data_IF_911610382522
#
_entry.id   IF_911610382522
#
_cell.length_a   1.000
_cell.length_b   1.000
_cell.length_c   1.000
_cell.angle_alpha   90.00
_cell.angle_beta   90.00
_cell.angle_gamma   90.00
#
_symmetry.space_group_name_H-M   'P 1'
#
loop_
_entity.id
_entity.type
_entity.pdbx_description
1 polymer ?
#
# COMPACT_ATOMS: atom_id res chain seq x y z
N UNK A 1 -17.43 0.20 -6.45
CA UNK A 1 -18.16 0.07 -5.48
C UNK A 1 -18.21 0.47 -3.98
N UNK A 2 -16.72 1.09 -3.77
CA UNK A 2 -15.83 0.76 -2.13
C UNK A 2 -16.65 1.86 -1.36
N UNK A 3 -17.40 2.99 -1.92
CA UNK A 3 -17.94 4.08 -1.17
C UNK A 3 -18.65 3.75 0.02
N UNK A 4 -19.65 2.82 -0.15
CA UNK A 4 -21.08 2.62 0.75
C UNK A 4 -20.52 1.90 2.21
N UNK A 5 -19.29 1.55 2.29
CA UNK A 5 -18.64 0.72 3.48
C UNK A 5 -18.09 1.77 4.14
N UNK A 6 -17.22 2.86 4.54
CA UNK A 6 -16.54 3.67 4.66
C UNK A 6 -17.80 5.05 5.31
N UNK A 7 -18.71 5.65 4.87
CA UNK A 7 -19.69 6.64 4.68
C UNK A 7 -20.53 5.85 5.92
N UNK A 8 -21.01 4.52 6.31
CA UNK A 8 -21.48 4.01 7.32
C UNK A 8 -20.56 3.71 8.75
N UNK A 9 -18.97 3.17 8.66
CA UNK A 9 -18.36 3.30 9.84
C UNK A 9 -18.05 4.65 10.14
N UNK A 10 -17.86 5.63 9.95
CA UNK A 10 -17.74 6.92 10.52
C UNK A 10 -18.42 8.15 10.33
N UNK A 11 -20.05 7.23 10.01
CA UNK A 11 -20.70 8.75 9.96
C UNK A 11 -20.14 10.11 9.14
N UNK A 12 -19.63 9.57 7.83
CA UNK A 12 -19.44 10.39 7.34
C UNK A 12 -20.03 10.95 5.48
N UNK A 13 -20.71 11.22 5.07
CA UNK A 13 -21.60 11.38 3.66
C UNK A 13 -21.36 12.46 2.55
N UNK A 14 -20.69 11.81 1.80
CA UNK A 14 -19.81 12.75 0.81
C UNK A 14 -21.56 13.53 0.08
N UNK A 15 -21.48 14.59 -0.36
CA UNK A 15 -22.34 15.91 -0.84
C UNK A 15 -22.14 15.76 -2.56
N UNK A 16 -23.21 15.21 -3.06
CA UNK A 16 -23.35 15.30 -4.73
C UNK A 16 -22.87 17.40 -5.17
N UNK A 17 -21.61 16.91 -6.11
CA UNK A 17 -21.06 18.23 -6.69
C UNK A 17 -21.63 18.43 -7.88
N UNK A 18 -22.48 19.56 -7.81
CA UNK A 18 -23.14 20.07 -9.41
C UNK A 18 -21.73 20.61 -10.20
N UNK A 19 -21.43 19.58 -11.28
CA UNK A 19 -20.82 20.13 -12.40
C UNK A 19 -20.80 20.90 -13.03
N UNK A 20 -22.18 21.28 -13.22
CA UNK A 20 -22.35 21.76 -14.71
C UNK A 20 -22.89 23.04 -14.49
N UNK A 21 -22.81 24.55 -14.63
CA UNK A 21 -23.37 25.67 -14.71
C UNK A 21 -22.98 26.74 -15.59
N UNK A 22 -24.11 27.17 -16.52
CA UNK A 22 -23.81 28.49 -16.69
C UNK A 22 -25.45 29.15 -16.97
N UNK A 23 -25.13 30.37 -15.81
CA UNK A 23 -26.74 30.98 -16.03
C UNK A 23 -26.17 32.02 -16.92
N UNK A 24 -26.73 31.43 -18.18
CA UNK A 24 -26.80 32.53 -19.57
C UNK A 24 -26.59 32.21 -21.21
N UNK A 25 -27.60 32.88 -21.75
CA UNK A 25 -27.08 32.67 -23.39
C UNK A 25 -25.77 32.35 -24.05
N UNK A 26 -25.17 31.22 -24.22
CA UNK A 26 -23.86 31.48 -25.75
C UNK A 26 -23.98 32.37 -26.35
N UNK A 27 -23.17 32.74 -25.91
CA UNK A 27 -22.66 33.96 -26.82
C UNK A 27 -23.50 35.43 -26.59
N UNK A 28 -24.28 35.52 -25.32
CA UNK A 28 -24.53 36.99 -24.93
C UNK A 28 -23.77 37.41 -23.50
N UNK A 29 -23.66 38.40 -23.68
CA UNK A 29 -23.05 39.19 -22.18
C UNK A 29 -23.72 39.07 -20.91
N UNK A 30 -23.47 38.51 -19.80
CA UNK A 30 -24.34 38.30 -18.61
C UNK A 30 -24.90 39.10 -17.80
N UNK A 31 -26.28 39.60 -17.80
CA UNK A 31 -27.01 40.41 -16.62
C UNK A 31 -25.97 40.91 -15.12
N UNK A 32 -26.17 41.93 -14.71
CA UNK A 32 -24.98 41.37 -13.28
C UNK A 32 -25.82 40.59 -12.35
N UNK A 33 -27.44 40.56 -12.26
CA UNK A 33 -27.96 39.34 -11.74
C UNK A 33 -27.14 38.07 -11.95
N UNK A 34 -27.57 37.63 -13.32
CA UNK A 34 -26.60 36.50 -13.30
C UNK A 34 -25.20 36.22 -13.53
N UNK A 35 -24.31 37.36 -13.42
CA UNK A 35 -22.94 37.14 -13.12
C UNK A 35 -23.17 36.74 -11.57
N UNK A 36 -23.87 37.43 -10.89
CA UNK A 36 -23.82 37.38 -9.25
C UNK A 36 -24.66 35.92 -8.73
N UNK A 37 -25.56 35.50 -9.51
CA UNK A 37 -25.95 34.25 -9.36
C UNK A 37 -24.79 32.97 -9.54
N UNK A 38 -24.31 33.20 -10.88
CA UNK A 38 -22.92 32.19 -11.24
C UNK A 38 -21.79 32.53 -10.21
N UNK A 39 -21.56 33.52 -9.37
CA UNK A 39 -20.69 33.38 -8.45
C UNK A 39 -21.17 32.69 -7.53
N UNK A 40 -22.31 33.11 -6.59
CA UNK A 40 -22.91 32.10 -5.72
C UNK A 40 -22.82 31.02 -5.55
N UNK A 41 -23.42 30.12 -6.67
CA UNK A 41 -23.47 29.37 -7.16
C UNK A 41 -22.07 28.18 -7.17
N UNK A 42 -20.83 29.26 -7.64
CA UNK A 42 -19.50 28.51 -7.71
C UNK A 42 -18.80 28.84 -6.50
N UNK A 43 -19.42 29.39 -5.34
CA UNK A 43 -18.52 29.41 -4.12
C UNK A 43 -19.59 28.18 -3.41
N UNK A 44 -20.42 27.81 -3.72
CA UNK A 44 -21.44 26.81 -3.16
C UNK A 44 -20.50 25.57 -3.92
N UNK A 45 -20.62 24.95 -5.01
CA UNK A 45 -19.18 24.31 -5.84
C UNK A 45 -18.12 24.08 -5.22
N UNK A 46 -17.80 24.81 -5.25
CA UNK A 46 -16.35 24.88 -4.40
C UNK A 46 -16.38 24.62 -2.77
N UNK A 47 -17.86 24.73 -2.13
CA UNK A 47 -17.69 24.52 -0.59
C UNK A 47 -17.89 22.66 -0.50
N UNK A 48 -18.99 22.59 -1.20
CA UNK A 48 -18.98 20.51 -1.81
C UNK A 48 -17.38 19.99 -2.04
N UNK A 49 -16.81 20.69 -3.21
CA UNK A 49 -15.82 20.12 -3.12
C UNK A 49 -15.00 20.33 -2.21
N UNK A 50 -14.58 21.40 -1.34
CA UNK A 50 -14.17 21.15 0.16
C UNK A 50 -14.45 20.25 0.81
N UNK A 51 -15.86 20.61 1.17
CA UNK A 51 -16.55 19.04 2.53
C UNK A 51 -16.25 17.42 1.78
N UNK A 52 -16.51 17.68 0.52
CA UNK A 52 -15.85 15.90 -0.01
C UNK A 52 -14.34 15.60 0.15
N UNK A 53 -13.48 17.05 0.54
CA UNK A 53 -11.99 16.81 0.38
C UNK A 53 -11.91 16.52 1.55
N UNK A 54 -12.42 17.29 2.73
CA UNK A 54 -12.41 17.03 3.68
C UNK A 54 -13.36 15.62 4.41
N UNK A 55 -14.18 15.14 4.23
CA UNK A 55 -14.53 14.13 4.31
C UNK A 55 -13.55 12.72 4.24
N UNK A 56 -12.83 12.84 3.04
CA UNK A 56 -12.03 12.09 2.45
C UNK A 56 -10.96 11.81 3.33
N UNK A 57 -10.54 13.08 4.16
CA UNK A 57 -9.54 13.44 5.25
C UNK A 57 -8.98 12.74 6.16
N UNK A 58 -10.88 13.00 6.76
CA UNK A 58 -11.53 12.40 7.97
C UNK A 58 -11.32 10.89 7.83
N UNK A 59 -11.90 10.13 7.09
CA UNK A 59 -11.47 8.60 6.86
C UNK A 59 -10.59 8.00 6.98
N UNK A 60 -9.53 8.83 5.62
CA UNK A 60 -7.91 8.42 5.88
C UNK A 60 -7.29 8.62 7.46
N UNK A 61 -7.90 9.50 7.97
CA UNK A 61 -6.89 10.04 9.23
C UNK A 61 -7.78 9.10 10.47
N UNK A 62 -8.88 8.56 9.85
CA UNK A 62 -9.57 7.66 11.21
C UNK A 62 -9.32 5.81 10.92
N UNK A 63 -8.89 5.66 9.75
CA UNK A 63 -8.11 4.49 9.30
C UNK A 63 -7.06 4.33 9.48
N UNK A 64 -6.16 5.21 9.58
CA UNK A 64 -5.25 5.80 9.87
C UNK A 64 -4.62 5.18 11.59
N UNK A 65 -5.62 6.15 12.40
CA UNK A 65 -5.79 5.54 13.69
C UNK A 65 -5.88 4.42 13.66
N UNK A 66 -7.06 3.17 13.53
CA UNK A 66 -7.32 2.29 14.11
C UNK A 66 -6.19 1.69 13.32
N UNK A 67 -5.37 1.42 12.31
CA UNK A 67 -4.00 0.64 12.03
C UNK A 67 -3.03 1.16 12.84
N UNK A 68 -2.67 2.00 13.09
CA UNK A 68 -1.85 2.69 13.91
C UNK A 68 -2.10 1.48 15.73
N UNK A 69 -3.62 1.79 16.42
CA UNK A 69 -3.71 1.19 17.05
C UNK A 69 -3.61 -0.32 17.10
N UNK A 70 -4.25 -1.29 16.28
CA UNK A 70 -3.91 -2.48 15.72
C UNK A 70 -2.42 -2.86 15.75
N UNK A 71 -1.64 -2.20 15.25
CA UNK A 71 0.02 -2.41 15.39
C UNK A 71 0.50 -2.35 16.46
N UNK A 72 -0.08 -0.73 17.24
CA UNK A 72 0.75 -0.94 18.54
C UNK A 72 0.28 -2.23 19.69
N UNK A 73 -1.02 -3.04 19.00
CA UNK A 73 -1.13 -3.90 20.04
C UNK A 73 -0.75 -5.44 19.23
N UNK A 74 -0.44 -5.41 18.13
CA UNK A 74 0.76 -6.66 17.80
C UNK A 74 1.69 -6.65 18.52
N UNK A 75 2.42 -5.55 18.20
CA UNK A 75 4.07 -5.45 18.50
C UNK A 75 4.07 -5.34 19.94
N UNK A 76 2.98 -4.77 20.95
CA UNK A 76 3.44 -5.34 22.54
C UNK A 76 2.87 -6.40 22.66
N UNK A 77 1.89 -7.52 22.03
CA UNK A 77 1.56 -8.62 21.80
C UNK A 77 2.91 -9.72 21.82
N UNK A 78 3.77 -9.10 20.37
CA UNK A 78 5.00 -9.74 20.07
C UNK A 78 6.15 -9.34 21.29
N UNK A 79 6.08 -8.04 22.13
CA UNK A 79 7.36 -7.98 23.03
C UNK A 79 6.83 -8.92 24.28
N UNK A 80 5.81 -8.48 24.86
CA UNK A 80 5.31 -9.60 26.07
C UNK A 80 5.30 -11.19 25.96
N UNK A 81 4.99 -11.86 24.45
CA UNK A 81 4.68 -13.10 24.27
C UNK A 81 3.25 -13.81 24.16
N UNK A 82 2.33 -12.56 25.45
CA UNK A 82 1.27 -12.83 25.44
C UNK A 82 0.35 -12.07 24.22
N UNK A 83 -0.92 -12.48 23.90
CA UNK A 83 -1.78 -11.48 23.39
C UNK A 83 -2.57 -10.51 23.98
N UNK A 84 -2.08 -9.28 23.85
CA UNK A 84 -2.37 -7.61 24.05
C UNK A 84 -3.65 -7.81 23.48
N UNK A 85 -4.83 -7.82 24.09
CA UNK A 85 -6.27 -6.84 23.22
C UNK A 85 -6.14 -5.69 23.74
N UNK A 86 -6.18 -4.40 22.91
CA UNK A 86 -6.79 -3.39 23.06
C UNK A 86 -8.76 -3.50 23.04
N UNK A 87 -9.25 -3.52 23.92
CA UNK A 87 -10.72 -2.97 23.78
C UNK A 87 -11.28 -1.51 23.06
N UNK A 88 -10.12 -1.60 21.62
CA UNK A 88 -10.96 -0.67 20.89
C UNK A 88 -12.11 -0.70 20.28
N UNK A 89 -12.59 0.32 21.09
CA UNK A 89 -14.17 0.69 20.58
C UNK A 89 -13.74 1.60 19.05
N UNK A 90 -14.20 1.15 18.02
CA UNK A 90 -14.26 1.83 17.18
C UNK A 90 -14.83 3.62 17.66
N UNK A 91 -14.71 4.97 16.86
CA UNK A 91 -15.34 5.26 17.06
C UNK A 91 -16.70 5.31 16.08
N UNK A 92 -17.23 5.41 17.07
CA UNK A 92 -19.32 5.13 16.39
C UNK A 92 -19.72 6.67 16.74
N UNK A 93 -19.40 7.38 15.34
CA UNK A 93 -19.68 8.73 14.59
C UNK A 93 -21.67 8.58 14.27
N UNK A 94 -22.35 9.33 15.09
CA UNK A 94 -23.78 9.49 14.60
C UNK A 94 -23.58 9.82 12.85
N UNK A 95 -24.87 9.11 12.51
CA UNK A 95 -24.39 9.50 10.76
C UNK A 95 -25.14 11.01 10.95
N UNK A 96 -24.49 11.60 9.99
CA UNK A 96 -25.15 13.26 9.69
C UNK A 96 -25.98 13.22 9.34
N UNK A 97 -26.90 14.42 10.28
CA UNK A 97 -28.32 15.14 9.68
C UNK A 97 -28.27 15.63 8.55
N UNK A 98 -28.86 15.52 7.79
CA UNK A 98 -28.64 15.99 6.70
C UNK A 98 -29.76 17.58 6.21
N UNK A 99 -30.65 17.62 7.30
CA UNK A 99 -31.26 18.86 7.46
C UNK A 99 -30.49 19.95 8.42
N UNK A 100 -28.99 19.76 8.14
CA UNK A 100 -27.78 20.66 8.73
C UNK A 100 -27.03 21.47 7.26
N UNK A 101 -27.09 22.82 7.88
CA UNK A 101 -26.83 23.39 6.67
C UNK A 101 -25.26 22.75 6.38
N UNK A 102 -24.74 22.56 5.19
CA UNK A 102 -23.39 22.42 4.65
C UNK A 102 -22.33 22.82 5.53
N UNK A 103 -22.06 24.55 5.68
CA UNK A 103 -21.48 25.63 6.01
C UNK A 103 -21.27 24.72 7.57
N UNK A 104 -21.86 24.19 8.30
CA UNK A 104 -22.09 23.74 9.85
C UNK A 104 -21.71 22.17 9.79
N UNK A 105 -22.17 21.24 8.95
CA UNK A 105 -21.54 19.76 8.76
C UNK A 105 -20.54 19.96 8.65
N UNK A 106 -19.58 21.03 7.49
CA UNK A 106 -18.57 21.09 7.72
C UNK A 106 -17.72 21.67 8.81
N UNK A 107 -17.63 22.61 9.21
CA UNK A 107 -17.24 23.24 11.03
C UNK A 107 -17.06 21.77 12.07
N UNK A 108 -17.93 20.99 11.80
CA UNK A 108 -18.64 19.96 12.68
C UNK A 108 -17.32 18.68 12.47
N UNK A 109 -17.25 18.50 11.29
CA UNK A 109 -16.47 17.41 10.34
C UNK A 109 -14.82 17.95 10.78
N UNK A 110 -14.23 19.16 10.31
CA UNK A 110 -13.19 20.14 10.82
C UNK A 110 -13.02 19.87 12.40
N UNK A 111 -13.94 20.10 13.01
CA UNK A 111 -13.44 19.42 14.46
C UNK A 111 -13.59 18.38 14.76
N UNK A 112 -14.06 17.04 14.06
CA UNK A 112 -13.73 15.87 14.33
C UNK A 112 -12.48 15.54 13.81
N UNK A 113 -12.11 16.03 12.51
CA UNK A 113 -10.51 16.28 12.16
C UNK A 113 -9.36 16.38 12.73
N UNK A 114 -9.95 17.79 13.59
CA UNK A 114 -8.72 18.13 14.50
C UNK A 114 -8.72 17.47 16.02
N UNK A 115 -9.43 16.44 16.23
CA UNK A 115 -9.45 15.98 17.80
C UNK A 115 -8.80 14.54 16.79
N UNK A 116 -9.17 13.68 15.83
CA UNK A 116 -8.59 12.97 15.24
C UNK A 116 -6.98 12.63 15.14
N UNK A 117 -6.75 14.01 14.66
CA UNK A 117 -5.15 14.71 14.29
C UNK A 117 -4.55 14.67 15.65
N UNK A 118 -5.25 15.32 16.81
CA UNK A 118 -4.60 15.55 18.13
C UNK A 118 -3.55 14.64 18.46
N UNK A 119 -3.93 13.02 18.36
CA UNK A 119 -3.54 11.78 19.13
C UNK A 119 -2.35 11.07 17.97
N UNK A 120 -2.72 11.38 16.57
CA UNK A 120 -2.03 10.24 15.59
C UNK A 120 -0.76 10.70 15.47
N UNK A 121 -0.19 11.83 15.46
CA UNK A 121 1.71 11.63 15.67
C UNK A 121 2.19 10.90 16.59
N UNK A 122 1.90 11.24 17.97
CA UNK A 122 2.36 10.68 19.10
C UNK A 122 2.01 9.07 18.85
N UNK A 123 1.14 8.58 18.40
CA UNK A 123 0.79 7.06 18.35
C UNK A 123 1.37 6.31 17.55
N UNK A 124 1.98 7.13 16.41
CA UNK A 124 2.71 6.96 15.10
C UNK A 124 4.43 6.96 15.84
N UNK A 125 4.41 7.56 16.74
CA UNK A 125 5.80 8.39 17.29
C UNK A 125 6.23 6.69 17.90
N UNK A 126 5.43 6.26 18.54
CA UNK A 126 5.33 5.44 19.76
C UNK A 126 5.56 4.47 18.80
N UNK A 127 4.60 3.82 18.02
CA UNK A 127 4.89 2.96 17.14
C UNK A 127 5.89 2.26 16.46
N UNK A 128 6.44 3.78 15.75
CA UNK A 128 8.34 3.79 15.57
C UNK A 128 8.83 3.04 16.20
N UNK A 129 8.65 3.65 17.61
CA UNK A 129 9.92 3.61 18.27
C UNK A 129 9.91 2.38 19.51
N UNK A 130 8.65 1.60 19.26
CA UNK A 130 8.46 0.15 19.76
C UNK A 130 9.12 -0.62 18.64
N UNK A 131 8.51 -0.61 17.33
CA UNK A 131 9.15 -1.29 16.07
C UNK A 131 10.73 -1.01 15.82
N UNK A 132 11.32 0.50 16.06
CA UNK A 132 13.34 0.15 16.19
C UNK A 132 13.48 -0.22 17.46
N UNK A 133 12.59 -0.94 18.81
CA UNK A 133 13.14 -1.32 19.93
C UNK A 133 13.39 -2.86 19.53
N UNK A 134 12.28 -3.18 19.10
CA UNK A 134 11.85 -4.51 18.56
C UNK A 134 12.83 -5.37 17.60
N UNK A 135 13.69 -3.98 16.52
CA UNK A 135 14.53 -4.62 15.44
C UNK A 135 15.63 -4.72 16.27
N UNK A 136 16.01 -4.00 17.61
CA UNK A 136 17.22 -3.74 18.28
C UNK A 136 17.40 -4.85 19.05
N UNK A 137 16.40 -5.61 19.49
CA UNK A 137 16.63 -6.86 20.48
C UNK A 137 16.54 -8.04 20.16
N UNK A 138 16.17 -8.18 18.87
CA UNK A 138 15.77 -9.70 18.59
C UNK A 138 16.92 -10.06 17.52
N UNK A 139 18.24 -10.95 17.71
CA UNK A 139 18.92 -11.35 17.10
C UNK A 139 18.53 -12.38 16.08
N UNK A 140 17.15 -13.12 16.69
CA UNK A 140 17.10 -14.77 16.12
C UNK A 140 15.86 -14.81 15.51
N UNK A 141 16.01 -15.07 13.96
CA UNK A 141 15.28 -15.17 13.29
C UNK A 141 14.32 -16.72 13.55
N UNK A 142 13.32 -16.56 13.82
CA UNK A 142 12.64 -17.89 14.63
C UNK A 142 12.32 -19.03 13.37
N UNK A 143 12.21 -18.19 11.80
CA UNK A 143 12.12 -19.02 11.34
C UNK A 143 12.39 -18.90 9.65
N UNK A 144 13.45 -20.08 9.32
CA UNK A 144 13.93 -20.00 8.19
C UNK A 144 13.11 -19.23 6.79
N UNK A 145 12.96 -18.31 6.22
CA UNK A 145 12.08 -17.88 5.02
C UNK A 145 12.74 -18.77 3.64
N UNK A 146 11.58 -19.12 2.87
CA UNK A 146 11.58 -19.84 1.69
C UNK A 146 13.56 -20.10 0.90
N UNK A 147 13.32 -20.96 0.66
CA UNK A 147 14.41 -21.01 -0.18
C UNK A 147 14.74 -20.12 -1.15
N UNK A 148 15.82 -19.55 -1.29
CA UNK A 148 16.48 -18.19 -2.36
C UNK A 148 15.43 -16.98 -2.04
N UNK A 149 14.77 -16.98 -0.76
CA UNK A 149 14.23 -15.41 0.17
C UNK A 149 15.38 -14.49 -0.85
N UNK A 150 15.61 -13.17 -1.46
CA UNK A 150 16.71 -12.65 -1.41
C UNK A 150 16.88 -11.61 -0.45
N UNK A 151 18.07 -10.91 -0.45
CA UNK A 151 18.33 -9.98 1.10
C UNK A 151 17.26 -8.35 0.71
N UNK A 152 16.62 -8.26 -0.82
CA UNK A 152 16.18 -7.29 -0.52
C UNK A 152 14.66 -7.39 -1.46
N UNK A 153 13.45 -6.42 -1.05
CA UNK A 153 13.03 -6.31 -2.57
C UNK A 153 12.21 -5.13 -2.82
N UNK A 154 12.14 -4.84 -3.66
CA UNK A 154 11.87 -3.21 -4.55
C UNK A 154 10.46 -3.42 -4.48
N UNK A 155 9.72 -2.20 -4.24
CA UNK A 155 8.40 -1.98 -4.53
C UNK A 155 8.33 -0.28 -5.05
N UNK A 156 7.88 -0.40 -5.85
CA UNK A 156 7.27 1.36 -7.31
C UNK A 156 5.96 1.84 -5.98
N UNK A 157 6.31 3.26 -5.96
CA UNK A 157 5.26 3.84 -5.36
C UNK A 157 4.42 4.20 -6.52
N UNK A 158 2.92 4.39 -6.36
CA UNK A 158 2.37 5.00 -7.51
C UNK A 158 0.64 5.27 -6.16
N UNK A 159 0.58 6.86 -6.55
CA UNK A 159 -0.80 7.51 -6.01
C UNK A 159 -1.99 6.90 -6.20
N UNK A 160 -2.31 6.29 -6.84
CA UNK A 160 -3.22 5.56 -7.75
C UNK A 160 -3.14 3.48 -7.21
N UNK A 161 -2.28 3.65 -6.51
CA UNK A 161 -2.24 2.43 -6.47
C UNK A 161 -3.16 2.30 -4.84
N UNK A 162 -3.92 0.48 -5.06
CA UNK A 162 -4.80 0.43 -3.82
C UNK A 162 -4.30 1.09 -2.18
N UNK A 163 -2.59 0.08 -2.64
CA UNK A 163 -1.95 -0.02 -1.12
C UNK A 163 -1.39 1.71 -0.77
N UNK A 164 -1.80 1.84 0.52
CA UNK A 164 -1.45 3.44 0.94
C UNK A 164 0.00 3.06 1.52
N UNK A 165 0.57 4.34 1.70
CA UNK A 165 1.95 4.40 1.08
C UNK A 165 1.88 5.68 2.39
N UNK A 166 2.36 5.67 3.51
CA UNK A 166 2.89 6.94 3.92
C UNK A 166 4.35 6.37 4.68
N UNK A 167 5.33 7.41 4.90
CA UNK A 167 6.92 7.53 5.19
C UNK A 167 7.11 7.28 5.95
N UNK A 168 6.35 7.58 7.57
CA UNK A 168 5.92 7.32 8.97
C UNK A 168 5.92 5.53 8.85
N UNK A 169 4.79 5.04 8.31
CA UNK A 169 3.93 3.93 8.23
C UNK A 169 4.45 3.14 7.57
N UNK A 170 5.19 2.95 6.54
CA UNK A 170 5.47 2.60 5.35
C UNK A 170 4.01 1.97 4.16
N UNK A 171 3.91 0.87 4.07
CA UNK A 171 3.29 0.61 2.78
C UNK A 171 2.03 -0.40 4.01
N UNK A 172 0.77 -0.43 3.28
CA UNK A 172 -0.65 -0.69 4.27
C UNK A 172 -1.18 -1.19 3.08
N UNK A 173 -1.90 -2.33 2.87
CA UNK A 173 -3.01 -3.31 2.53
C UNK A 173 -3.76 -2.11 2.10
N UNK A 174 -4.40 -2.43 1.09
CA UNK A 174 -5.88 -1.89 0.22
C UNK A 174 -7.09 -1.97 0.97
N UNK A 175 -7.38 -3.15 1.92
CA UNK A 175 -8.57 -3.45 2.69
C UNK A 175 -8.39 -3.00 4.17
N UNK A 176 -7.27 -2.06 4.91
CA UNK A 176 -7.38 -1.30 5.83
C UNK A 176 -8.79 -0.42 6.40
N UNK A 177 -9.53 -0.29 7.01
CA UNK A 177 -8.90 -1.00 8.31
C UNK A 177 -9.83 -2.57 8.61
N UNK A 178 -10.55 -3.28 7.42
CA UNK A 178 -11.26 -4.46 7.69
C UNK A 178 -10.50 -5.67 8.18
N UNK A 179 -8.98 -5.17 7.11
CA UNK A 179 -8.09 -6.92 7.34
C UNK A 179 -7.51 -6.39 9.23
N UNK A 180 -7.09 -7.05 9.81
CA UNK A 180 -6.41 -7.26 11.00
C UNK A 180 -4.86 -7.75 10.73
N UNK A 181 -3.59 -7.09 12.06
CA UNK A 181 -2.52 -7.34 11.92
C UNK A 181 -2.53 -9.21 13.00
N UNK A 182 -1.46 -10.26 12.15
CA UNK A 182 -1.73 -11.34 12.43
C UNK A 182 -0.25 -11.53 13.47
N UNK A 183 -0.37 -12.09 14.57
CA UNK A 183 0.52 -12.78 15.16
C UNK A 183 0.85 -13.89 15.22
N UNK A 184 0.94 -14.56 13.85
CA UNK A 184 1.78 -15.96 13.52
C UNK A 184 2.97 -15.95 13.24
N UNK A 185 3.24 -16.97 14.00
CA UNK A 185 4.98 -17.88 13.71
C UNK A 185 5.00 -18.58 12.16
N UNK A 186 5.99 -18.20 11.07
CA UNK A 186 6.37 -18.75 10.03
C UNK A 186 5.64 -18.13 9.00
N UNK A 187 5.93 -19.41 7.99
CA UNK A 187 6.13 -17.97 6.46
C UNK A 187 4.11 -18.08 6.54
N UNK A 188 3.76 -17.18 5.09
CA UNK A 188 2.53 -16.58 5.27
C UNK A 188 1.31 -17.88 4.57
N UNK A 189 2.34 -19.09 4.02
CA UNK A 189 1.76 -19.69 3.11
C UNK A 189 0.70 -20.61 4.45
N UNK A 190 1.45 -20.87 5.86
CA UNK A 190 0.81 -21.60 6.93
C UNK A 190 0.05 -20.89 7.28
N UNK A 191 -0.21 -19.57 7.51
CA UNK A 191 -0.94 -18.68 8.66
C UNK A 191 -2.92 -18.69 8.06
N UNK A 192 -3.28 -19.51 7.02
CA UNK A 192 -4.35 -19.51 6.38
C UNK A 192 -5.00 -18.13 6.28
N UNK A 193 -4.39 -17.05 6.38
CA UNK A 193 -4.77 -15.18 6.07
C UNK A 193 -4.73 -15.26 4.55
N UNK A 194 -4.70 -15.85 3.53
CA UNK A 194 -4.52 -15.99 2.21
C UNK A 194 -5.24 -17.02 1.43
N UNK A 195 -6.49 -17.19 0.74
CA UNK A 195 -6.64 -18.52 0.40
C UNK A 195 -6.79 -17.70 -1.58
N UNK A 196 -7.18 -19.31 -1.90
CA UNK A 196 -7.14 -19.19 -3.53
C UNK A 196 -7.93 -17.58 -4.21
N UNK A 197 -8.99 -17.27 -3.67
CA UNK A 197 -9.81 -15.81 -4.32
C UNK A 197 -8.58 -14.87 -3.79
N UNK A 198 -8.43 -14.35 -3.17
CA UNK A 198 -7.28 -13.71 -2.44
C UNK A 198 -6.05 -13.47 -3.18
N UNK A 199 -5.53 -14.81 -3.40
CA UNK A 199 -4.22 -14.83 -4.25
C UNK A 199 -4.51 -14.40 -5.53
N UNK A 200 -5.85 -15.25 -6.58
CA UNK A 200 -6.35 -15.23 -7.73
C UNK A 200 -6.42 -13.31 -7.55
N UNK A 201 -7.42 -12.73 -6.81
CA UNK A 201 -7.55 -11.40 -6.76
C UNK A 201 -6.27 -10.13 -7.08
N UNK A 202 -5.01 -10.74 -6.15
CA UNK A 202 -3.83 -9.75 -6.09
C UNK A 202 -2.94 -10.06 -7.15
N UNK A 203 -3.41 -11.10 -7.98
CA UNK A 203 -2.27 -11.49 -9.10
C UNK A 203 -3.39 -10.70 -10.49
N UNK A 204 -4.30 -10.82 -10.71
CA UNK A 204 -5.26 -10.62 -11.72
C UNK A 204 -6.55 -9.54 -11.79
N UNK A 205 -6.91 -9.70 -10.56
CA UNK A 205 -8.08 -8.74 -10.08
C UNK A 205 -7.80 -7.29 -10.26
N UNK A 206 -9.10 -6.51 -9.53
CA UNK A 206 -9.39 -4.90 -9.86
C UNK A 206 -9.95 -4.76 -8.28
N UNK A 207 -9.92 -5.32 -7.24
CA UNK A 207 -10.42 -5.28 -6.34
C UNK A 207 -9.34 -5.01 -5.12
N UNK A 208 -9.85 -4.49 -4.28
CA UNK A 208 -8.47 -3.98 -2.68
C UNK A 208 -8.07 -5.53 -2.67
N UNK A 209 -7.09 -5.42 -2.00
CA UNK A 209 -6.54 -6.95 -1.60
C UNK A 209 -5.42 -6.43 -0.28
N UNK A 210 -5.71 -7.62 0.73
CA UNK A 210 -4.68 -7.51 1.74
C UNK A 210 -3.16 -7.98 1.61
N UNK A 211 -2.63 -7.83 0.48
CA UNK A 211 -1.59 -7.98 0.21
C UNK A 211 -0.65 -6.82 -0.32
N UNK A 212 0.38 -6.91 0.21
CA UNK A 212 1.04 -5.69 -0.67
C UNK A 212 2.23 -6.46 -1.83
N UNK A 213 2.24 -6.17 -2.91
CA UNK A 213 2.83 -6.30 -3.96
C UNK A 213 4.59 -5.86 -3.61
N UNK A 214 5.34 -6.80 -4.00
CA UNK A 214 6.78 -6.80 -3.46
C UNK A 214 7.54 -7.20 -5.03
N UNK A 215 8.54 -7.26 -5.59
CA UNK A 215 9.36 -7.86 -6.45
C UNK A 215 11.01 -7.87 -6.08
N UNK A 216 11.65 -9.14 -6.42
CA UNK A 216 12.92 -9.11 -6.08
C UNK A 216 14.00 -8.49 -7.49
N UNK A 217 13.08 -8.52 -8.16
CA UNK A 217 13.58 -8.10 -9.71
C UNK A 217 13.41 -6.69 -10.22
N UNK A 218 15.08 -5.93 -10.73
CA UNK A 218 14.75 -4.73 -11.02
C UNK A 218 14.17 -4.50 -11.90
N UNK A 219 14.12 -5.80 -12.98
CA UNK A 219 13.60 -5.68 -14.13
C UNK A 219 12.15 -5.15 -14.37
N UNK A 220 11.72 -6.18 -13.32
CA UNK A 220 10.16 -5.74 -13.49
C UNK A 220 9.36 -4.81 -12.79
N UNK A 221 10.17 -4.51 -12.03
CA UNK A 221 9.31 -2.97 -11.16
C UNK A 221 9.78 -1.98 -12.84
N UNK A 222 10.73 -2.39 -13.31
CA UNK A 222 11.13 -1.01 -14.69
C UNK A 222 9.99 -1.32 -15.23
N UNK A 223 9.76 -2.65 -15.85
CA UNK A 223 8.42 -2.99 -16.92
C UNK A 223 7.33 -2.48 -16.04
N UNK A 224 6.71 -2.96 -14.61
CA UNK A 224 5.69 -2.17 -13.79
C UNK A 224 5.69 -0.59 -14.47
N UNK A 225 6.44 -0.03 -13.75
CA UNK A 225 6.78 1.12 -14.05
C UNK A 225 6.43 2.05 -15.85
N UNK A 226 7.31 1.16 -16.46
CA UNK A 226 6.88 1.50 -18.05
C UNK A 226 5.62 1.46 -18.39
N UNK A 227 4.60 0.43 -18.32
CA UNK A 227 3.14 0.56 -18.20
C UNK A 227 2.19 1.60 -17.72
N UNK A 228 3.01 2.17 -16.43
CA UNK A 228 1.94 3.76 -15.90
C UNK A 228 2.10 4.57 -16.94
N UNK A 229 0.78 4.87 -17.50
CA UNK A 229 0.57 6.03 -18.49
C UNK A 229 0.65 7.38 -18.03
N UNK A 230 1.75 7.74 -17.48
CA UNK A 230 2.09 9.07 -17.48
C UNK A 230 3.14 10.11 -17.79
N UNK A 231 2.50 11.57 -17.66
CA UNK A 231 2.88 12.81 -19.09
C UNK A 231 4.21 13.18 -17.69
N UNK A 232 4.24 12.82 -16.61
CA UNK A 232 5.43 13.29 -15.77
C UNK A 232 6.22 12.47 -14.74
N UNK A 233 7.59 12.34 -15.21
CA UNK A 233 8.60 11.31 -14.07
C UNK A 233 8.96 11.86 -12.96
N UNK A 234 8.44 12.95 -12.36
CA UNK A 234 9.32 13.54 -11.51
C UNK A 234 8.45 13.25 -10.25
N UNK A 235 8.80 12.03 -9.44
CA UNK A 235 8.06 12.03 -8.24
C UNK A 235 8.25 10.32 -8.13
N UNK A 236 8.63 9.83 -9.32
CA UNK A 236 8.60 7.91 -9.19
C UNK A 236 9.88 7.64 -8.04
N UNK A 237 9.05 7.00 -7.18
CA UNK A 237 10.12 6.43 -6.26
C UNK A 237 10.04 4.99 -5.85
N UNK A 238 10.77 3.98 -5.43
CA UNK A 238 10.93 2.64 -5.76
C UNK A 238 11.22 2.68 -4.01
N UNK A 239 10.31 2.38 -3.47
CA UNK A 239 11.38 1.50 -1.48
C UNK A 239 12.37 0.54 -2.02
N UNK A 240 13.04 -0.07 -1.41
CA UNK A 240 14.09 -0.76 -1.38
C UNK A 240 14.15 -1.09 0.07
N UNK A 241 13.60 -3.17 0.88
CA UNK A 241 12.68 -3.33 1.62
C UNK A 241 13.92 -4.40 2.12
N UNK A 242 14.47 -4.49 3.21
CA UNK A 242 14.98 -5.52 3.82
C UNK A 242 14.80 -6.50 3.82
N UNK A 243 14.93 -7.71 3.72
CA UNK A 243 14.31 -9.12 3.82
C UNK A 243 14.44 -9.57 5.48
N UNK A 244 15.67 -9.33 5.93
CA UNK A 244 16.26 -9.33 7.43
C UNK A 244 15.16 -8.82 8.35
N UNK A 245 14.88 -7.31 7.95
CA UNK A 245 14.53 -6.27 8.66
C UNK A 245 12.52 -6.89 8.70
N UNK A 246 12.23 -7.36 7.98
CA UNK A 246 10.87 -7.92 7.30
C UNK A 246 10.73 -9.25 8.27
N UNK A 247 11.67 -9.86 8.35
CA UNK A 247 12.08 -11.15 9.16
C UNK A 247 12.19 -10.92 10.33
N UNK A 248 12.92 -9.72 10.88
CA UNK A 248 13.05 -9.80 12.27
C UNK A 248 11.54 -9.06 12.81
N UNK A 249 11.02 -8.54 12.21
CA UNK A 249 9.49 -7.70 12.17
C UNK A 249 8.57 -8.88 12.37
N UNK A 250 8.87 -10.15 11.98
CA UNK A 250 7.66 -11.26 11.83
C UNK A 250 6.91 -10.40 10.63
N UNK A 251 7.50 -9.93 9.76
CA UNK A 251 6.02 -9.71 8.51
C UNK A 251 6.04 -10.72 7.72
N UNK A 252 4.66 -11.15 7.78
CA UNK A 252 4.58 -12.72 6.40
C UNK A 252 4.86 -12.07 4.97
N UNK A 253 5.06 -12.84 4.74
CA UNK A 253 5.24 -12.81 3.23
C UNK A 253 5.59 -14.18 2.67
N UNK A 254 5.74 -13.78 1.34
CA UNK A 254 5.82 -14.93 0.26
C UNK A 254 5.48 -14.93 -1.20
N UNK A 255 6.78 -15.78 -1.87
CA UNK A 255 6.70 -15.95 -3.64
C UNK A 255 5.03 -16.23 -3.91
N UNK A 256 4.68 -15.65 -4.98
CA UNK A 256 3.33 -15.63 -5.01
C UNK A 256 2.80 -17.38 -5.88
N UNK A 257 4.17 -17.89 -6.68
CA UNK A 257 4.30 -19.38 -7.09
C UNK A 257 4.04 -20.32 -5.58
N UNK A 258 4.66 -19.89 -4.95
CA UNK A 258 5.11 -21.05 -3.68
C UNK A 258 3.60 -20.70 -3.13
N UNK A 259 2.80 -19.75 -2.74
CA UNK A 259 1.35 -19.22 -2.19
C UNK A 259 0.34 -20.08 -3.61
N UNK A 260 0.88 -19.85 -4.91
CA UNK A 260 -0.04 -20.85 -5.43
C UNK A 260 0.49 -22.05 -5.79
N UNK A 261 1.20 -22.79 -5.35
CA UNK A 261 1.35 -24.42 -4.85
C UNK A 261 0.62 -24.90 -4.10
N UNK A 262 0.64 -24.25 -2.60
CA UNK A 262 0.17 -24.60 -1.21
C UNK A 262 -1.07 -24.53 -1.34
N UNK A 263 -1.45 -24.00 -2.26
CA UNK A 263 -3.12 -23.54 -2.51
C UNK A 263 -3.64 -24.43 -3.36
N UNK A 264 -2.93 -25.38 -4.60
CA UNK A 264 -3.40 -26.07 -4.99
C UNK A 264 -3.89 -25.09 -6.43
N UNK A 265 -3.08 -23.83 -6.85
CA UNK A 265 -3.25 -23.41 -7.55
C UNK A 265 -2.75 -23.26 -9.33
N UNK A 266 -2.83 -23.77 -10.26
CA UNK A 266 -2.41 -23.66 -11.22
C UNK A 266 -1.24 -22.03 -11.54
N UNK A 267 -0.05 -22.30 -11.58
CA UNK A 267 0.16 -20.92 -12.83
C UNK A 267 0.08 -20.97 -13.89
N UNK A 268 0.18 -19.95 -14.24
CA UNK A 268 0.04 -19.92 -15.95
C UNK A 268 1.04 -20.38 -16.98
N UNK A 269 1.20 -21.04 -17.67
CA UNK A 269 2.20 -21.56 -18.72
C UNK A 269 1.21 -21.42 -20.02
N UNK A 270 1.81 -21.81 -21.10
CA UNK A 270 1.67 -22.30 -22.22
C UNK A 270 1.03 -23.77 -22.76
N UNK A 271 1.15 -24.60 -21.68
CA UNK A 271 0.76 -25.90 -21.42
C UNK A 271 -0.39 -26.10 -20.10
N UNK A 272 -1.06 -24.61 -19.62
CA UNK A 272 -1.79 -23.92 -18.62
C UNK A 272 -2.28 -23.24 -18.65
N UNK A 273 -2.93 -22.77 -20.03
CA UNK A 273 -3.48 -21.34 -20.37
C UNK A 273 -4.11 -20.50 -19.32
N UNK A 274 -5.26 -21.90 -18.01
CA UNK A 274 -6.25 -21.26 -17.33
C UNK A 274 -5.33 -20.86 -15.72
N UNK A 275 -4.39 -20.95 -15.85
CA UNK A 275 -3.50 -20.59 -14.51
C UNK A 275 -3.42 -19.26 -13.95
N UNK A 276 -2.86 -18.90 -13.02
CA UNK A 276 -2.70 -17.11 -12.29
C UNK A 276 -1.62 -16.99 -13.00
N UNK A 277 -1.91 -15.75 -14.17
CA UNK A 277 -0.89 -15.25 -15.22
C UNK A 277 0.37 -14.80 -14.58
N UNK A 278 -0.17 -13.80 -13.63
CA UNK A 278 0.65 -12.87 -12.91
C UNK A 278 1.67 -13.66 -11.84
N UNK A 279 1.18 -14.54 -11.22
CA UNK A 279 1.74 -15.38 -10.21
C UNK A 279 3.46 -16.22 -10.31
N UNK A 280 4.51 -15.27 -10.21
CA UNK A 280 5.90 -16.02 -10.85
C UNK A 280 6.71 -15.91 -9.98
N UNK A 281 8.14 -16.53 -10.20
CA UNK A 281 9.31 -16.62 -8.92
C UNK A 281 9.26 -14.99 -8.76
N UNK A 282 9.45 -14.21 -9.72
CA UNK A 282 9.95 -12.35 -9.20
C UNK A 282 9.05 -11.68 -8.32
N UNK A 283 7.63 -12.36 -8.33
CA UNK A 283 6.76 -11.98 -7.50
C UNK A 283 6.03 -12.33 -6.27
N UNK A 284 6.87 -10.79 -4.77
CA UNK A 284 6.21 -11.56 -3.78
C UNK A 284 5.23 -10.71 -3.28
N UNK A 285 5.02 -11.10 -2.15
CA UNK A 285 3.59 -10.39 -1.32
C UNK A 285 3.98 -10.62 0.12
N UNK A 286 3.73 -9.45 0.68
CA UNK A 286 3.60 -8.83 2.16
C UNK A 286 2.27 -9.04 2.50
N UNK A 287 1.91 -9.83 3.89
CA UNK A 287 0.60 -9.44 4.40
C UNK A 287 0.72 -8.07 5.24
N UNK A 288 -0.62 -7.50 5.02
CA UNK A 288 -1.53 -6.55 6.03
C UNK A 288 -0.45 -5.57 5.69
N UNK A 289 1.08 -4.99 6.10
CA UNK A 289 2.29 -3.79 6.38
C UNK A 289 3.30 -4.58 6.37
N UNK A 290 4.54 -3.38 5.44
CA UNK A 290 5.37 -3.39 6.05
C UNK A 290 6.09 -2.08 6.43
N UNK A 291 6.12 -2.20 7.67
CA UNK A 291 6.82 -1.07 8.22
C UNK A 291 7.96 -0.46 7.70
N UNK A 292 7.73 1.15 8.45
CA UNK A 292 8.67 1.79 7.75
C UNK A 292 10.26 2.04 8.09
N UNK A 293 10.10 1.19 9.32
CA UNK A 293 11.76 0.57 9.49
C UNK A 293 12.21 -0.47 9.03
N UNK A 294 11.63 -0.82 7.78
CA UNK A 294 11.85 -2.39 7.01
C UNK A 294 12.39 -1.54 5.93
N UNK A 295 12.04 -0.22 5.37
CA UNK A 295 12.29 0.20 4.37
C UNK A 295 14.12 0.78 4.64
N UNK A 296 14.84 0.18 3.90
CA UNK A 296 16.08 0.72 3.59
C UNK A 296 16.52 2.46 3.33
N UNK A 297 15.91 2.20 2.07
CA UNK A 297 15.85 3.64 0.87
C UNK A 297 14.94 3.47 -0.11
N UNK A 298 14.97 4.66 -0.56
CA UNK A 298 14.23 5.71 -1.42
C UNK A 298 15.27 5.51 -2.81
N UNK A 299 14.59 5.26 -3.80
CA UNK A 299 16.07 5.38 -5.02
C UNK A 299 14.84 5.65 -5.67
N UNK A 300 15.65 6.33 -6.86
CA UNK A 300 15.32 6.84 -8.48
C UNK A 300 14.76 6.19 -9.24
N UNK A 301 13.53 6.07 -10.26
CA UNK A 301 14.18 5.34 -11.64
C UNK A 301 15.05 4.95 -12.18
N UNK A 302 15.75 6.25 -12.55
CA UNK A 302 17.43 6.31 -13.10
C UNK A 302 18.09 5.27 -12.61
N UNK A 303 18.21 5.71 -11.09
CA UNK A 303 19.09 5.10 -10.24
C UNK A 303 18.92 3.37 -10.05
N UNK A 304 17.81 3.07 -10.58
CA UNK A 304 17.42 1.53 -10.75
C UNK A 304 17.63 1.34 -11.63
N UNK A 305 17.75 1.75 -12.80
CA UNK A 305 17.94 1.85 -14.53
C UNK A 305 19.52 1.38 -14.69
N UNK A 306 20.12 2.25 -14.12
CA UNK A 306 21.62 2.63 -14.23
C UNK A 306 22.15 1.04 -13.25
N UNK A 307 22.00 0.76 -12.05
CA UNK A 307 22.50 -0.76 -11.58
C UNK A 307 21.58 -1.73 -12.23
N UNK A 308 20.72 -2.05 -13.00
CA UNK A 308 20.51 -3.07 -13.77
C UNK A 308 21.17 -3.14 -14.88
N UNK A 309 21.63 -1.98 -15.33
CA UNK A 309 22.33 -1.85 -16.69
C UNK A 309 23.75 -2.28 -16.26
N UNK A 310 24.08 -2.16 -15.07
CA UNK A 310 25.74 -2.40 -14.67
C UNK A 310 25.72 -3.65 -14.01
N UNK A 311 24.43 -4.47 -13.45
CA UNK A 311 24.97 -5.92 -13.31
C UNK A 311 24.58 -6.75 -14.90
N UNK A 312 23.25 -6.37 -15.88
CA UNK A 312 23.79 -7.10 -17.07
C UNK A 312 25.12 -7.22 -17.42
N UNK A 313 25.63 -5.99 -17.54
CA UNK A 313 27.09 -5.92 -17.81
C UNK A 313 28.14 -6.58 -17.24
N UNK A 314 28.40 -6.92 -15.85
CA UNK A 314 29.18 -7.88 -15.13
C UNK A 314 28.60 -9.23 -15.38
N UNK A 315 27.28 -9.94 -16.04
CA UNK A 315 26.73 -10.67 -15.61
C UNK A 315 27.36 -11.46 -17.02
N UNK A 316 27.06 -10.70 -18.20
CA UNK A 316 27.73 -10.50 -19.50
C UNK A 316 29.28 -11.12 -19.91
N UNK A 317 29.83 -10.51 -18.77
CA UNK A 317 31.14 -10.41 -18.82
C UNK A 317 31.59 -11.71 -18.02
N UNK A 318 31.23 -12.08 -16.94
CA UNK A 318 31.40 -13.34 -16.31
C UNK A 318 31.34 -14.82 -17.26
N UNK A 319 29.67 -14.34 -18.17
CA UNK A 319 29.62 -15.65 -19.04
C UNK A 319 30.77 -15.51 -20.32
N UNK A 320 31.13 -14.97 -20.55
CA UNK A 320 32.11 -14.43 -21.38
C UNK A 320 33.38 -14.81 -21.00
N UNK A 321 33.66 -14.84 -19.68
CA UNK A 321 34.99 -15.21 -18.95
C UNK A 321 34.97 -17.09 -18.38
N UNK A 322 33.86 -17.46 -18.33
CA UNK A 322 33.80 -18.69 -18.20
C UNK A 322 33.65 -19.40 -19.65
N UNK A 323 33.22 -19.29 -20.39
CA UNK A 323 32.59 -19.46 -22.41
C UNK A 323 34.62 -19.73 -22.56
N UNK A 324 35.52 -18.66 -22.01
CA UNK A 324 36.78 -18.60 -22.68
C UNK A 324 37.63 -19.80 -21.78
N UNK A 325 37.48 -19.47 -20.06
CA UNK A 325 38.16 -20.64 -19.56
C UNK A 325 37.82 -22.13 -19.96
N UNK A 326 36.29 -22.22 -20.22
CA UNK A 326 35.88 -23.73 -20.91
C UNK A 326 36.53 -24.12 -22.76
N UNK A 327 36.66 -23.31 -22.99
CA UNK A 327 37.37 -23.12 -24.21
C UNK A 327 39.28 -23.53 -24.31
N UNK A 328 39.60 -22.98 -23.25
CA UNK A 328 40.93 -23.20 -22.95
C UNK A 328 41.60 -24.88 -22.19
N UNK A 329 40.33 -24.98 -21.86
CA UNK A 329 40.38 -26.44 -20.91
C UNK A 329 39.89 -27.47 -21.77
N UNK A 330 39.32 -27.25 -22.83
CA UNK A 330 38.95 -28.20 -24.07
C UNK A 330 40.52 -28.31 -25.29
N UNK A 331 41.24 -26.97 -25.23
CA UNK A 331 42.54 -27.23 -26.21
C UNK A 331 43.78 -27.71 -25.39
N UNK A 332 43.70 -28.19 -23.72
CA UNK A 332 44.57 -29.08 -23.93
C UNK A 332 46.13 -28.13 -22.87
N UNK A 333 45.42 -26.68 -22.37
CA UNK A 333 46.91 -26.31 -21.62
C UNK A 333 46.67 -26.20 -20.56
#
# INVERSE_FOLDING_TARGET
MVNRDFDKRYGVRLVDVERFFYAGIKNKPLTEEQYRQNQIKKRYIQLQENYNSECRNLIHTLDDKTFVTDSLALMVSQLLGEVFHISYRGPEYEEENEDVPLPQRRANLRARLADARSTLPTDITTLNFISRLFLSQRSMVSHWPEPDTPDTFYRAIWSDSYTRFDKQLGFRSSRQPFTLPSNHGGPLYESLLVDKDSLANQCEGDQPSDLIAMSDSPARILRLIKSWDFNEPSGQVIAVISVQKLLAMKVLFNRTTTLAEKLGVKTWSPSQPRGVKWANPNYWVAYRWVPAECIQSYISVASLRDADKKRQFEFDHQLQETSLSEKMDNLGF
#
